data_IF_929268663096
#
_entry.id   IF_929268663096
#
_cell.length_a   1.000
_cell.length_b   1.000
_cell.length_c   1.000
_cell.angle_alpha   90.00
_cell.angle_beta   90.00
_cell.angle_gamma   90.00
#
_symmetry.space_group_name_H-M   'P 1'
#
loop_
_entity.id
_entity.type
_entity.pdbx_description
1 polymer ?
#
# COMPACT_ATOMS: atom_id res chain seq x y z
N UNK A 1 10.97 -18.04 11.82
CA UNK A 1 9.44 -17.68 11.49
C UNK A 1 8.72 -16.40 12.24
N UNK A 2 9.23 -17.16 13.41
CA UNK A 2 8.27 -16.10 14.86
C UNK A 2 8.46 -14.46 14.60
N UNK A 3 9.46 -14.37 14.17
CA UNK A 3 10.18 -12.47 14.16
C UNK A 3 9.74 -12.57 12.85
N UNK A 4 9.58 -12.80 12.11
CA UNK A 4 9.21 -12.68 10.38
C UNK A 4 7.86 -12.22 10.57
N UNK A 5 6.74 -13.17 11.01
CA UNK A 5 5.47 -12.91 11.02
C UNK A 5 5.36 -11.94 12.06
N UNK A 6 5.81 -11.60 13.30
CA UNK A 6 5.29 -10.45 14.15
C UNK A 6 5.56 -9.31 13.12
N UNK A 7 6.85 -8.74 12.48
CA UNK A 7 7.21 -7.73 11.97
C UNK A 7 6.21 -7.62 10.81
N UNK A 8 6.16 -8.58 9.66
CA UNK A 8 5.33 -8.45 8.64
C UNK A 8 3.45 -8.07 9.57
N UNK A 9 3.30 -8.82 10.07
CA UNK A 9 1.83 -8.54 10.86
C UNK A 9 2.05 -6.99 11.34
N UNK A 10 2.41 -6.33 11.57
CA UNK A 10 3.06 -5.05 12.50
C UNK A 10 3.02 -4.14 11.42
N UNK A 11 3.77 -4.54 10.27
CA UNK A 11 3.95 -3.11 9.17
C UNK A 11 2.53 -3.56 8.68
N UNK A 12 2.01 -4.74 8.16
CA UNK A 12 1.00 -4.70 7.64
C UNK A 12 -0.53 -3.83 8.27
N UNK A 13 -0.29 -3.90 9.07
CA UNK A 13 -1.30 -3.16 10.43
C UNK A 13 -1.16 -1.76 10.58
N UNK A 14 0.16 -1.44 10.47
CA UNK A 14 0.58 0.42 10.47
C UNK A 14 -0.08 0.74 8.68
N UNK A 15 0.06 0.12 7.71
CA UNK A 15 -0.24 0.48 6.31
C UNK A 15 -1.65 0.56 6.34
N UNK A 16 -2.19 -0.71 7.02
CA UNK A 16 -4.09 -0.42 6.72
C UNK A 16 -4.30 0.46 7.75
N UNK A 17 -3.69 0.86 8.58
CA UNK A 17 -4.33 2.13 9.76
C UNK A 17 -4.08 2.99 8.98
N UNK A 18 -2.72 3.56 8.34
CA UNK A 18 -2.32 4.50 8.18
C UNK A 18 -3.03 5.13 6.97
N UNK A 19 -3.91 4.05 6.21
CA UNK A 19 -4.77 3.94 4.80
C UNK A 19 -6.04 4.23 5.64
N UNK A 20 -6.50 3.61 6.24
CA UNK A 20 -7.82 4.44 7.19
C UNK A 20 -8.02 5.40 7.27
N UNK A 21 -6.92 5.90 8.32
CA UNK A 21 -6.78 7.68 8.63
C UNK A 21 -6.75 8.47 7.28
N UNK A 22 -5.65 8.23 6.63
CA UNK A 22 -5.48 8.92 5.25
C UNK A 22 -6.58 9.50 4.03
N UNK A 23 -7.49 8.45 3.90
CA UNK A 23 -8.38 8.20 3.16
C UNK A 23 -10.01 8.38 3.58
N UNK A 24 -9.81 8.15 4.73
CA UNK A 24 -10.99 9.25 5.91
C UNK A 24 -10.94 10.63 5.80
N UNK A 25 -9.91 11.08 5.60
CA UNK A 25 -9.46 12.55 5.64
C UNK A 25 -9.57 12.95 4.02
N UNK A 26 -8.88 12.57 3.11
CA UNK A 26 -8.93 12.80 1.99
C UNK A 26 -10.75 12.84 1.39
N UNK A 27 -11.58 11.65 1.91
CA UNK A 27 -12.75 12.09 1.57
C UNK A 27 -13.85 13.18 2.34
N UNK A 28 -13.04 13.96 3.33
CA UNK A 28 -13.71 14.91 3.98
C UNK A 28 -13.52 16.34 3.27
N UNK A 29 -12.48 16.24 2.60
CA UNK A 29 -12.01 17.33 1.33
C UNK A 29 -12.30 17.31 -0.21
N UNK A 30 -13.14 15.95 -0.31
CA UNK A 30 -13.20 16.30 -1.72
C UNK A 30 -14.82 16.52 -1.89
N UNK A 31 -15.07 17.62 -3.16
CA UNK A 31 -16.67 17.79 -3.37
C UNK A 31 -17.49 17.13 -3.67
N UNK A 32 -16.75 15.70 -4.08
CA UNK A 32 -17.57 14.85 -4.55
C UNK A 32 -18.19 13.61 -3.67
N UNK A 33 -17.57 13.85 -2.28
CA UNK A 33 -17.94 13.41 -1.10
C UNK A 33 -18.58 13.89 -0.18
N UNK A 34 -18.90 15.19 -0.21
CA UNK A 34 -20.17 16.34 -0.19
C UNK A 34 -21.67 15.52 0.25
N UNK A 35 -22.39 15.43 1.70
CA UNK A 35 -23.72 15.11 1.63
C UNK A 35 -23.72 14.19 2.49
N UNK A 36 -24.96 13.89 2.92
CA UNK A 36 -25.32 13.24 4.05
C UNK A 36 -25.60 11.58 3.74
N UNK A 37 -26.55 11.99 2.66
CA UNK A 37 -26.52 10.41 1.84
C UNK A 37 -25.41 10.03 0.66
N UNK A 38 -24.49 11.03 1.01
CA UNK A 38 -23.38 10.62 -0.06
C UNK A 38 -23.37 8.63 0.18
N UNK A 39 -23.06 7.88 -0.82
CA UNK A 39 -22.42 6.58 -0.49
C UNK A 39 -21.08 6.52 -0.39
N UNK A 40 -20.09 7.69 -0.50
CA UNK A 40 -19.03 7.40 0.48
C UNK A 40 -18.78 7.28 1.82
N UNK A 41 -19.96 7.66 2.48
CA UNK A 41 -20.41 7.20 3.83
C UNK A 41 -21.03 5.94 4.63
N UNK A 42 -21.27 5.26 3.37
CA UNK A 42 -21.81 3.98 3.89
C UNK A 42 -21.04 2.49 4.00
N UNK A 43 -19.89 3.04 3.47
CA UNK A 43 -18.49 1.97 3.73
C UNK A 43 -17.81 2.61 4.07
N UNK A 44 -16.53 1.77 5.32
CA UNK A 44 -15.26 2.61 5.65
C UNK A 44 -14.21 2.44 4.48
N UNK A 45 -13.19 3.16 4.58
CA UNK A 45 -13.30 3.85 6.08
C UNK A 45 -13.78 5.43 5.75
N UNK A 46 -14.29 6.01 6.72
CA UNK A 46 -14.73 7.24 7.01
C UNK A 46 -14.32 8.05 8.10
N UNK A 47 -14.63 8.85 8.26
CA UNK A 47 -14.75 9.64 9.80
C UNK A 47 -16.24 10.23 9.71
N UNK A 48 -16.32 9.87 11.82
CA UNK A 48 -17.49 10.05 12.19
C UNK A 48 -17.33 10.68 13.52
N UNK A 49 -18.55 10.78 14.14
CA UNK A 49 -18.58 11.67 15.23
C UNK A 49 -18.80 10.50 15.91
N UNK A 50 -18.46 10.51 17.67
CA UNK A 50 -19.02 9.42 18.34
C UNK A 50 -20.51 9.54 18.58
N UNK A 51 -21.20 8.26 19.31
CA UNK A 51 -22.30 8.31 18.90
C UNK A 51 -23.48 9.15 19.85
N UNK A 52 -22.78 9.68 20.97
CA UNK A 52 -23.75 11.33 21.87
C UNK A 52 -22.97 12.16 21.26
N UNK A 53 -22.44 12.79 20.08
CA UNK A 53 -22.05 14.11 19.85
C UNK A 53 -22.76 14.20 18.53
N UNK A 54 -22.86 15.66 18.25
CA UNK A 54 -23.20 16.26 17.34
C UNK A 54 -22.43 15.14 16.14
N UNK A 55 -23.04 15.08 14.72
CA UNK A 55 -22.77 14.57 13.68
C UNK A 55 -21.50 15.95 12.99
N UNK A 56 -20.46 15.18 11.86
CA UNK A 56 -19.48 15.93 11.55
C UNK A 56 -20.53 16.46 10.26
N UNK A 57 -20.28 17.94 10.12
CA UNK A 57 -21.05 18.49 9.36
C UNK A 57 -20.29 18.04 7.83
N UNK A 58 -21.10 17.57 6.97
CA UNK A 58 -20.75 17.23 5.30
C UNK A 58 -21.46 18.10 4.49
N UNK A 59 -21.52 19.13 4.97
CA UNK A 59 -22.41 20.45 4.09
C UNK A 59 -21.44 20.77 2.68
N UNK A 60 -20.28 20.83 2.82
CA UNK A 60 -18.94 21.15 2.35
C UNK A 60 -17.57 20.38 2.85
N UNK A 61 -16.79 20.66 1.84
CA UNK A 61 -15.64 19.94 2.24
C UNK A 61 -14.74 20.46 2.90
N UNK A 62 -14.10 20.06 4.04
CA UNK A 62 -12.98 20.49 5.20
C UNK A 62 -11.96 21.43 4.29
N UNK A 63 -11.30 22.44 4.58
CA UNK A 63 -10.12 22.95 4.07
C UNK A 63 -9.15 22.65 4.84
N UNK A 64 -7.79 21.96 4.26
CA UNK A 64 -6.74 21.41 4.58
C UNK A 64 -5.55 22.58 4.51
N UNK A 65 -4.81 22.61 5.77
CA UNK A 65 -3.66 23.61 5.91
C UNK A 65 -2.37 22.81 5.70
N UNK A 66 -1.95 22.79 4.84
CA UNK A 66 -0.47 22.15 4.07
C UNK A 66 0.74 22.01 5.40
N UNK A 67 1.40 21.13 5.26
CA UNK A 67 2.35 21.49 6.18
C UNK A 67 3.56 22.17 5.30
N UNK A 68 4.95 22.44 6.15
CA UNK A 68 5.81 22.86 5.87
C UNK A 68 6.57 22.43 4.28
N UNK A 69 6.66 20.83 4.96
CA UNK A 69 7.34 19.88 3.96
C UNK A 69 6.70 19.44 2.64
N UNK A 70 5.62 19.69 2.73
CA UNK A 70 4.77 19.69 1.11
C UNK A 70 4.72 21.28 0.55
N UNK A 71 4.55 22.25 1.20
CA UNK A 71 4.65 23.89 0.89
C UNK A 71 6.27 23.95 0.38
N UNK A 72 7.58 23.44 0.80
CA UNK A 72 8.59 23.50 0.17
C UNK A 72 8.80 22.51 -0.96
N UNK A 73 8.08 21.03 -1.20
CA UNK A 73 8.28 20.29 -2.06
C UNK A 73 7.64 20.57 -3.45
N UNK A 74 6.50 21.49 -3.09
CA UNK A 74 6.06 22.31 -4.20
C UNK A 74 6.51 23.16 -4.47
N UNK A 75 7.15 24.03 -3.88
CA UNK A 75 7.59 25.32 -4.52
C UNK A 75 9.44 25.10 -4.96
N UNK A 76 9.91 23.80 -4.59
CA UNK A 76 10.93 22.98 -5.35
C UNK A 76 10.66 22.61 -7.16
N UNK A 77 9.64 21.66 -7.08
CA UNK A 77 8.96 21.29 -8.13
C UNK A 77 8.35 22.28 -9.16
N UNK A 78 7.41 23.33 -8.72
CA UNK A 78 6.71 24.31 -9.42
C UNK A 78 7.81 25.32 -10.02
N UNK A 79 8.69 26.13 -9.13
CA UNK A 79 9.98 26.70 -9.12
C UNK A 79 8.95 28.27 -7.95
N UNK A 80 9.61 29.60 -8.73
CA UNK A 80 9.74 30.60 -7.87
C UNK A 80 7.73 31.50 -8.50
N UNK A 81 7.87 31.22 -9.86
CA UNK A 81 6.65 31.71 -10.82
C UNK A 81 5.51 30.40 -11.38
N UNK A 82 5.04 29.50 -10.52
CA UNK A 82 3.98 28.76 -11.02
C UNK A 82 2.87 29.02 -11.98
N UNK A 83 2.87 28.88 -12.91
CA UNK A 83 0.92 29.02 -13.28
C UNK A 83 -0.12 29.04 -12.68
N UNK A 84 -0.86 30.42 -12.75
CA UNK A 84 -2.27 30.36 -11.68
C UNK A 84 -3.34 30.24 -12.74
N UNK A 85 -4.07 29.17 -11.93
CA UNK A 85 -5.05 28.64 -12.84
C UNK A 85 -6.70 30.10 -12.48
N UNK A 86 -7.06 30.19 -13.65
CA UNK A 86 -8.55 30.96 -13.01
C UNK A 86 -9.26 30.97 -11.68
N UNK A 87 -8.87 32.02 -11.26
CA UNK A 87 -9.57 31.37 -9.78
C UNK A 87 -8.24 32.15 -8.72
N UNK A 88 -6.83 32.07 -9.34
CA UNK A 88 -5.59 32.36 -8.94
C UNK A 88 -4.86 31.21 -7.52
N UNK A 89 -5.81 29.65 -8.23
CA UNK A 89 -5.36 28.69 -7.74
C UNK A 89 -3.87 28.11 -8.28
N UNK A 90 -3.19 27.47 -7.95
CA UNK A 90 -2.17 27.04 -8.48
C UNK A 90 -2.34 25.35 -9.07
N UNK A 91 -1.96 25.02 -9.88
CA UNK A 91 -2.08 23.56 -10.32
C UNK A 91 -0.57 22.11 -9.77
N UNK A 92 -1.13 21.70 -8.66
CA UNK A 92 0.10 20.83 -7.95
C UNK A 92 -0.25 19.50 -9.25
N UNK A 93 1.51 19.35 -9.87
CA UNK A 93 0.88 17.48 -10.49
C UNK A 93 1.63 16.49 -9.46
N UNK A 94 -0.05 16.31 -9.01
CA UNK A 94 -0.06 14.71 -7.90
C UNK A 94 -0.06 14.11 -9.16
N UNK A 95 0.05 12.80 -8.90
CA UNK A 95 -0.22 11.57 -9.52
C UNK A 95 -1.85 11.19 -9.67
N UNK A 96 -2.25 10.71 -10.56
CA UNK A 96 -3.67 10.34 -10.92
C UNK A 96 -4.63 9.77 -9.42
N UNK A 97 -5.30 10.18 -9.38
CA UNK A 97 -6.46 9.01 -8.83
C UNK A 97 -6.55 8.01 -9.49
N UNK A 98 -6.73 6.51 -8.61
CA UNK A 98 -7.42 5.67 -8.79
C UNK A 98 -9.24 5.81 -9.41
N UNK A 99 -9.60 4.22 -9.77
CA UNK A 99 -10.94 4.18 -10.03
C UNK A 99 -11.96 4.70 -9.06
N UNK A 100 -11.66 4.89 -7.99
CA UNK A 100 -12.32 4.97 -6.86
C UNK A 100 -12.11 6.58 -5.75
N UNK A 101 -11.44 7.77 -7.32
CA UNK A 101 -10.94 8.72 -7.27
C UNK A 101 -10.49 8.88 -5.68
N UNK A 102 -9.39 7.98 -5.40
CA UNK A 102 -8.28 8.49 -4.89
C UNK A 102 -7.04 8.70 -5.01
N UNK A 103 -6.22 9.36 -4.43
CA UNK A 103 -4.83 9.41 -4.38
C UNK A 103 -4.06 9.02 -3.33
N UNK A 104 -4.92 8.70 -2.26
CA UNK A 104 -4.18 7.88 -0.87
C UNK A 104 -4.06 6.38 -0.92
N UNK A 105 -4.96 6.10 -1.60
CA UNK A 105 -5.35 4.36 -1.45
C UNK A 105 -4.09 3.60 -2.86
N UNK A 106 -3.81 4.46 -3.81
CA UNK A 106 -2.52 3.54 -4.81
C UNK A 106 -0.92 3.95 -3.96
N UNK A 107 -0.94 5.32 -2.68
CA UNK A 107 0.32 5.30 -2.41
C UNK A 107 0.70 4.40 -1.39
N UNK A 108 -0.49 4.52 -0.70
CA UNK A 108 -0.24 3.30 0.48
C UNK A 108 -0.27 1.86 -0.05
N UNK A 109 -1.04 1.53 -0.56
CA UNK A 109 -0.68 0.40 -0.98
C UNK A 109 0.54 -0.61 -1.76
N UNK A 110 1.21 0.67 -2.04
CA UNK A 110 2.11 0.68 -3.40
C UNK A 110 3.55 0.23 -2.24
N UNK A 111 3.54 1.32 -1.34
CA UNK A 111 4.47 0.96 0.09
C UNK A 111 4.50 -0.35 0.81
N UNK A 112 3.06 -0.77 1.11
CA UNK A 112 2.38 -1.60 1.69
C UNK A 112 3.41 -3.14 1.06
N UNK A 113 2.94 -3.07 -0.46
CA UNK A 113 3.37 -4.47 -0.97
C UNK A 113 4.56 -4.18 -1.06
N UNK A 114 5.97 -3.28 -1.19
CA UNK A 114 7.02 -3.06 -1.37
C UNK A 114 7.22 -3.53 0.11
N UNK A 115 7.24 -2.74 1.37
CA UNK A 115 7.38 -3.31 2.58
C UNK A 115 7.64 -4.75 2.87
N UNK A 116 6.47 -5.53 2.65
CA UNK A 116 6.16 -6.24 2.66
C UNK A 116 7.02 -7.52 2.11
N UNK A 117 7.12 -7.08 1.07
CA UNK A 117 7.76 -8.39 0.15
C UNK A 117 9.52 -8.59 0.45
N UNK A 118 10.14 -7.08 0.75
CA UNK A 118 11.18 -6.90 1.46
C UNK A 118 11.42 -7.74 2.89
N UNK A 119 9.98 -7.58 3.40
CA UNK A 119 10.39 -8.48 4.95
C UNK A 119 10.39 -9.77 4.75
N UNK A 120 9.50 -10.02 3.24
CA UNK A 120 9.67 -11.70 3.03
C UNK A 120 11.33 -11.93 2.69
N UNK A 121 11.49 -11.08 2.00
CA UNK A 121 12.75 -11.42 1.20
C UNK A 121 14.24 -11.87 2.17
N UNK A 122 14.03 -10.80 3.10
CA UNK A 122 14.61 -10.58 4.40
C UNK A 122 14.88 -12.03 5.31
N UNK A 123 13.55 -12.45 5.76
CA UNK A 123 12.95 -13.73 5.84
C UNK A 123 13.70 -14.86 5.46
N UNK A 124 13.51 -15.07 3.84
CA UNK A 124 13.97 -16.24 3.32
C UNK A 124 15.64 -16.31 2.95
N UNK A 125 16.15 -14.94 3.39
CA UNK A 125 17.55 -14.94 3.54
C UNK A 125 17.78 -15.49 4.53
N UNK A 126 17.51 -15.95 5.49
CA UNK A 126 17.88 -16.87 7.07
C UNK A 126 18.15 -18.64 6.57
N UNK A 127 17.43 -18.71 5.28
CA UNK A 127 17.97 -20.17 4.84
C UNK A 127 18.15 -20.20 3.21
N UNK A 128 18.64 -19.28 3.22
CA UNK A 128 18.85 -19.24 1.02
C UNK A 128 17.20 -19.86 0.32
N UNK A 129 16.66 -19.71 0.94
CA UNK A 129 15.07 -19.16 0.30
C UNK A 129 15.26 -18.74 -0.85
N UNK A 130 14.25 -18.96 -1.98
CA UNK A 130 14.12 -18.60 -3.30
C UNK A 130 13.80 -16.80 -3.48
N UNK A 131 14.73 -16.23 -3.19
CA UNK A 131 14.76 -14.65 -3.51
C UNK A 131 15.77 -14.15 -4.61
N UNK A 132 15.88 -14.96 -5.71
CA UNK A 132 16.90 -14.80 -6.94
C UNK A 132 16.42 -16.04 -7.65
N UNK A 133 16.93 -15.75 -8.96
CA UNK A 133 17.17 -16.92 -10.25
C UNK A 133 18.01 -18.17 -9.53
N UNK A 134 18.89 -17.94 -9.29
CA UNK A 134 20.03 -19.11 -8.82
C UNK A 134 19.42 -19.61 -8.04
N UNK A 135 19.14 -18.87 -6.42
CA UNK A 135 18.36 -19.74 -5.60
C UNK A 135 16.89 -20.28 -5.64
N UNK A 136 16.24 -19.87 -6.80
CA UNK A 136 14.94 -20.21 -7.21
C UNK A 136 15.36 -22.17 -7.51
N UNK A 137 16.27 -22.01 -8.46
CA UNK A 137 16.68 -23.04 -9.25
C UNK A 137 17.06 -24.70 -7.80
N UNK A 138 17.59 -24.10 -6.82
CA UNK A 138 17.69 -24.99 -5.96
C UNK A 138 16.80 -25.40 -4.96
N UNK A 139 15.61 -24.71 -5.38
CA UNK A 139 14.22 -25.28 -5.18
C UNK A 139 13.34 -26.05 -5.69
N UNK A 140 13.56 -26.22 -6.84
CA UNK A 140 12.71 -26.99 -7.72
C UNK A 140 12.75 -29.06 -7.75
N UNK A 141 11.90 -28.93 -7.87
CA UNK A 141 11.57 -30.50 -7.30
C UNK A 141 11.36 -30.71 -5.30
N UNK A 142 11.73 -29.15 -5.05
CA UNK A 142 11.85 -29.68 -3.31
C UNK A 142 9.98 -28.88 -2.72
N UNK A 143 9.33 -28.10 -3.47
CA UNK A 143 8.45 -27.74 -3.61
C UNK A 143 7.34 -27.78 -4.71
N UNK A 144 5.98 -27.79 -4.83
CA UNK A 144 5.35 -27.21 -6.19
C UNK A 144 5.46 -25.90 -6.84
N UNK A 145 5.54 -26.53 -8.19
CA UNK A 145 6.19 -25.65 -9.25
C UNK A 145 5.34 -24.14 -9.40
N UNK A 146 4.01 -24.15 -8.91
CA UNK A 146 2.90 -23.24 -8.44
C UNK A 146 3.28 -22.47 -6.82
N UNK A 147 4.19 -22.84 -6.64
CA UNK A 147 4.61 -22.41 -5.57
C UNK A 147 5.82 -21.51 -5.61
N UNK A 148 6.85 -22.07 -6.48
CA UNK A 148 7.56 -20.80 -7.40
C UNK A 148 7.49 -19.99 -8.39
N UNK A 149 6.20 -20.41 -9.02
CA UNK A 149 5.64 -19.09 -9.95
C UNK A 149 4.96 -18.28 -9.18
N UNK A 150 4.19 -18.77 -7.80
CA UNK A 150 3.53 -17.44 -7.01
C UNK A 150 4.64 -16.43 -6.81
N UNK A 151 5.96 -17.03 -6.19
CA UNK A 151 6.79 -16.35 -5.81
C UNK A 151 7.40 -15.12 -6.79
N UNK A 152 7.76 -15.81 -7.61
CA UNK A 152 8.47 -15.36 -9.07
C UNK A 152 7.05 -13.93 -9.03
N UNK A 153 5.89 -14.15 -9.39
CA UNK A 153 4.87 -13.07 -9.69
C UNK A 153 4.67 -11.43 -8.68
N UNK A 154 4.55 -12.51 -7.78
CA UNK A 154 4.74 -11.54 -6.64
C UNK A 154 6.28 -10.50 -6.20
N UNK A 155 7.03 -11.37 -6.84
CA UNK A 155 8.51 -10.73 -6.78
C UNK A 155 8.41 -9.52 -8.23
N UNK A 156 7.72 -10.30 -8.85
CA UNK A 156 7.65 -9.26 -10.88
C UNK A 156 6.89 -7.69 -10.15
N UNK A 157 5.44 -8.37 -9.47
CA UNK A 157 4.46 -7.19 -9.18
C UNK A 157 5.51 -6.20 -8.05
N UNK A 158 6.15 -6.69 -7.20
CA UNK A 158 7.10 -5.99 -6.64
C UNK A 158 8.14 -4.81 -7.61
N UNK A 159 8.51 -5.28 -8.47
CA UNK A 159 9.34 -4.61 -9.39
C UNK A 159 9.21 -3.69 -10.19
N UNK A 160 7.77 -3.86 -10.76
CA UNK A 160 7.40 -3.12 -11.24
C UNK A 160 6.51 -1.70 -10.67
N UNK A 161 6.33 -2.40 -9.67
CA UNK A 161 5.94 -1.15 -8.54
C UNK A 161 6.89 0.09 -8.49
N UNK A 162 8.37 -0.75 -8.13
CA UNK A 162 9.52 -0.18 -7.90
C UNK A 162 10.25 0.34 -9.26
N UNK A 163 10.14 -0.09 -10.34
CA UNK A 163 11.14 0.25 -11.34
C UNK A 163 10.45 0.84 -12.93
N UNK A 164 9.27 0.40 -12.89
CA UNK A 164 8.30 1.12 -14.03
C UNK A 164 7.84 2.25 -14.05
N UNK A 165 8.19 2.82 -15.36
CA UNK A 165 7.50 4.11 -15.22
C UNK A 165 5.84 4.22 -15.49
N UNK A 166 5.69 3.42 -15.63
CA UNK A 166 3.85 3.07 -15.98
C UNK A 166 3.73 1.77 -15.09
N UNK A 167 2.49 1.60 -14.65
CA UNK A 167 1.97 0.76 -13.96
C UNK A 167 0.44 0.81 -13.26
N UNK A 168 0.00 -0.80 -13.22
CA UNK A 168 -1.48 -0.57 -13.06
C UNK A 168 -1.14 -0.21 -11.41
N UNK A 169 -2.24 0.60 -11.08
CA UNK A 169 -2.15 1.28 -9.71
C UNK A 169 -2.41 0.34 -8.51
N UNK A 170 -1.70 0.30 -7.25
CA UNK A 170 -2.63 -1.12 -6.58
C UNK A 170 -3.31 -0.54 -5.38
N UNK A 171 -4.35 -1.17 -5.33
CA UNK A 171 -5.19 -1.42 -4.27
C UNK A 171 -4.75 -1.59 -3.18
N UNK A 172 -5.76 -1.15 -1.46
CA UNK A 172 -5.41 -2.18 -0.53
C UNK A 172 -5.73 -3.33 -0.11
N UNK A 173 -7.03 -3.90 -1.22
CA UNK A 173 -6.80 -5.02 -1.05
C UNK A 173 -6.32 -5.90 -1.70
N UNK A 174 -5.54 -5.10 -3.39
CA UNK A 174 -4.22 -6.23 -3.97
C UNK A 174 -3.36 -6.36 -2.47
N UNK A 175 -2.78 -5.16 -1.93
CA UNK A 175 -1.80 -5.02 -0.86
C UNK A 175 -2.16 -6.24 0.43
N UNK A 176 -3.21 -6.12 0.68
CA UNK A 176 -3.71 -7.61 1.38
C UNK A 176 -3.49 -9.14 1.09
N UNK A 177 -3.70 -8.71 0.16
CA UNK A 177 -3.99 -10.39 -0.41
C UNK A 177 -2.53 -10.75 -0.99
N UNK A 178 -1.71 -10.08 -1.07
CA UNK A 178 -0.24 -9.72 -1.07
C UNK A 178 0.87 -9.92 -0.02
N UNK A 179 0.06 -9.68 1.32
CA UNK A 179 0.93 -9.87 2.47
C UNK A 179 0.30 -11.76 3.18
N UNK A 180 -1.10 -11.57 2.55
CA UNK A 180 -1.28 -13.41 2.71
C UNK A 180 -0.78 -14.21 1.74
N UNK A 181 -0.62 -13.93 0.52
CA UNK A 181 0.21 -14.57 -0.18
C UNK A 181 1.48 -15.22 0.09
N UNK A 182 2.32 -14.22 0.82
CA UNK A 182 3.44 -14.19 1.56
C UNK A 182 3.85 -14.68 2.83
N UNK A 183 2.47 -14.51 3.50
CA UNK A 183 2.55 -15.57 4.61
C UNK A 183 2.47 -17.01 4.23
N UNK A 184 1.87 -17.47 3.58
CA UNK A 184 1.85 -18.90 3.11
C UNK A 184 3.01 -19.69 2.36
N UNK A 185 3.65 -18.52 1.88
CA UNK A 185 4.87 -19.01 1.02
C UNK A 185 5.55 -18.98 1.83
N UNK A 186 5.90 -18.05 3.13
CA UNK A 186 6.46 -18.30 4.43
C UNK A 186 6.47 -19.60 5.11
N UNK A 187 5.53 -20.27 5.04
CA UNK A 187 4.95 -21.55 5.63
C UNK A 187 5.88 -22.62 5.25
N UNK A 188 5.07 -22.40 4.37
CA UNK A 188 5.58 -23.83 2.74
C UNK A 188 7.24 -24.10 3.11
N UNK A 189 8.05 -22.72 2.36
CA UNK A 189 9.12 -22.75 2.18
C UNK A 189 9.93 -23.20 3.96
N UNK A 190 9.49 -22.37 4.82
CA UNK A 190 9.85 -23.07 6.24
C UNK A 190 9.71 -24.81 6.64
N UNK A 191 8.65 -25.39 6.17
CA UNK A 191 8.23 -26.85 6.42
C UNK A 191 9.38 -27.24 5.51
N UNK A 192 9.89 -27.25 4.11
CA UNK A 192 10.58 -27.56 3.75
C UNK A 192 12.07 -27.89 3.82
N UNK A 193 12.22 -26.53 4.70
CA UNK A 193 13.55 -26.46 5.07
C UNK A 193 13.78 -27.06 6.35
N UNK A 194 13.11 -27.50 7.34
CA UNK A 194 12.89 -28.19 8.56
C UNK A 194 12.90 -29.17 7.95
N UNK A 195 12.28 -29.94 6.89
CA UNK A 195 12.59 -31.44 7.07
C UNK A 195 13.81 -32.05 6.17
N UNK A 196 14.59 -31.08 5.42
CA UNK A 196 15.25 -31.51 4.34
C UNK A 196 16.75 -31.27 5.83
N UNK A 197 16.61 -30.67 6.80
CA UNK A 197 17.74 -31.17 7.70
C UNK A 197 17.42 -32.04 9.05
N UNK A 198 16.33 -33.08 9.05
CA UNK A 198 15.87 -34.17 9.41
C UNK A 198 16.08 -35.70 8.79
N UNK A 199 17.05 -35.72 7.69
CA UNK A 199 17.48 -36.17 6.30
C UNK A 199 18.90 -36.17 6.44
#
# INVERSE_FOLDING_TARGET
>A
MELYLDKSSKAMLAATLSFDYARSAEKMTEWNCVGRDNQAWNNGPFLASPANKPDLDRSYPYCFKTSKEFAMTAQIILGDNPEKLEGGGVKIPLPPKDENESRVEPVLAKLAIIEQFELFKEYLSTFDGPTNKKRRKAWEGKVESSTLELVTDLTNRRNELTHDSIYHLPTMKEAVEYFYKLRQLAVIFTEVHLSSKQS
#
